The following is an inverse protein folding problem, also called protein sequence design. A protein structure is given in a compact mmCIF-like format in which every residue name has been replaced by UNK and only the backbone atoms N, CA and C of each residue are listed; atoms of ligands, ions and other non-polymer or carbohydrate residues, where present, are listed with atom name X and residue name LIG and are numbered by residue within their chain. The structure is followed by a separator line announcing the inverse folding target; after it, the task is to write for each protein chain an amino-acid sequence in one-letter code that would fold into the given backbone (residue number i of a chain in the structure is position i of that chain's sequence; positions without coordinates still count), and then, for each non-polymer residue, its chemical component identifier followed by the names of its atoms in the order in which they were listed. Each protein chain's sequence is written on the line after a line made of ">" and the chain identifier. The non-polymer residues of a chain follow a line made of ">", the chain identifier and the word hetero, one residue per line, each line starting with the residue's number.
data_IF_581549546899
#
_entry.id   IF_581549546899
#
_cell.length_a   1.000
_cell.length_b   1.000
_cell.length_c   1.000
_cell.angle_alpha   90.00
_cell.angle_beta   90.00
_cell.angle_gamma   90.00
#
_symmetry.space_group_name_H-M   'P 1'
#
loop_
_entity.id
_entity.type
_entity.pdbx_description
1 polymer ?
#
# COMPACT_ATOMS: atom_id res chain seq x y z
N UNK A 1 -10.68 2.82 22.92
CA UNK A 1 -9.63 3.68 23.64
C UNK A 1 -8.19 3.19 23.17
N UNK A 2 -7.46 2.00 23.33
CA UNK A 2 -6.86 1.56 23.09
C UNK A 2 -6.97 1.46 21.84
N UNK A 3 -7.16 0.97 20.53
CA UNK A 3 -7.49 0.30 19.18
C UNK A 3 -7.43 2.17 18.89
N UNK A 4 -7.32 3.67 19.27
CA UNK A 4 -7.05 5.07 18.54
C UNK A 4 -6.03 4.89 19.27
N UNK A 5 -5.55 4.35 19.92
CA UNK A 5 -4.36 5.22 20.73
C UNK A 5 -3.21 4.48 19.97
N UNK A 6 -3.20 3.10 19.52
CA UNK A 6 -2.56 2.22 18.58
C UNK A 6 -2.47 2.90 17.38
N UNK A 7 -3.75 3.64 16.80
CA UNK A 7 -3.89 4.47 15.19
C UNK A 7 -3.05 5.72 15.65
N UNK A 8 -2.98 6.25 16.80
CA UNK A 8 -2.40 7.77 17.12
C UNK A 8 -1.06 7.49 16.41
N UNK A 9 -0.33 6.09 16.97
CA UNK A 9 1.00 5.88 17.15
C UNK A 9 1.43 5.33 16.10
N UNK A 10 0.48 4.96 15.54
CA UNK A 10 1.07 4.75 14.03
C UNK A 10 1.59 5.50 12.95
N UNK A 11 0.12 6.78 12.99
CA UNK A 11 0.08 7.56 12.24
C UNK A 11 1.52 8.54 12.52
N UNK A 12 1.68 9.10 13.92
CA UNK A 12 2.97 9.34 13.94
C UNK A 12 4.82 8.70 13.72
N UNK A 13 4.36 7.65 13.69
CA UNK A 13 5.59 6.92 13.42
C UNK A 13 6.07 7.06 11.63
N UNK A 14 5.08 6.28 11.08
CA UNK A 14 4.92 6.80 9.76
C UNK A 14 4.95 8.09 9.32
N UNK A 15 4.56 9.19 9.68
CA UNK A 15 5.14 10.55 9.42
C UNK A 15 6.28 10.43 9.67
N UNK A 16 7.31 10.13 10.83
CA UNK A 16 8.57 10.32 11.10
C UNK A 16 9.33 9.75 10.23
N UNK A 17 8.89 8.71 9.72
CA UNK A 17 9.86 7.69 8.32
C UNK A 17 9.69 8.62 7.04
N UNK A 18 8.53 8.91 6.39
CA UNK A 18 7.69 10.70 5.27
C UNK A 18 8.94 11.75 5.57
N UNK A 19 9.10 12.21 6.82
CA UNK A 19 9.89 13.32 6.45
C UNK A 19 11.03 13.10 6.80
N UNK A 20 11.20 12.05 7.22
CA UNK A 20 13.20 11.90 7.11
C UNK A 20 13.10 11.38 5.71
N UNK A 21 12.41 11.00 5.10
CA UNK A 21 12.78 10.55 3.64
C UNK A 21 12.51 11.71 2.89
N UNK A 22 11.69 12.55 3.09
CA UNK A 22 11.66 14.24 2.57
C UNK A 22 12.74 14.40 2.72
N UNK A 23 13.09 15.33 3.97
CA UNK A 23 14.38 15.86 4.61
C UNK A 23 15.39 15.21 3.98
N UNK A 24 16.07 14.38 4.11
CA UNK A 24 17.53 14.26 3.54
C UNK A 24 17.72 13.55 2.01
N UNK A 25 16.49 12.96 1.46
CA UNK A 25 16.50 12.59 0.07
C UNK A 25 16.03 13.25 -0.87
N UNK A 26 14.80 13.75 -0.88
CA UNK A 26 13.65 14.29 -1.64
C UNK A 26 14.44 15.62 -2.14
N UNK A 27 14.56 16.71 -0.70
CA UNK A 27 14.75 17.98 -1.10
C UNK A 27 15.98 18.34 -1.06
N UNK A 28 17.29 17.44 -0.74
CA UNK A 28 18.71 18.19 -1.15
C UNK A 28 18.79 17.54 -2.26
N UNK A 29 18.14 16.62 -3.11
CA UNK A 29 18.09 16.40 -4.69
C UNK A 29 17.05 16.74 -5.41
N UNK A 30 16.68 18.12 -4.70
CA UNK A 30 15.75 19.13 -5.61
C UNK A 30 14.48 17.68 -6.41
N UNK A 31 14.13 16.63 -5.70
CA UNK A 31 13.11 16.20 -6.98
C UNK A 31 11.78 16.64 -6.26
N UNK A 32 10.99 16.56 -7.28
CA UNK A 32 9.78 16.87 -7.05
C UNK A 32 8.64 16.39 -5.96
N UNK A 33 7.60 16.67 -5.45
CA UNK A 33 6.70 16.18 -4.46
C UNK A 33 5.43 15.96 -6.16
N UNK A 34 4.77 15.17 -6.22
CA UNK A 34 3.93 15.21 -6.87
C UNK A 34 2.47 15.71 -6.20
N UNK A 35 1.80 15.68 -6.80
CA UNK A 35 0.09 15.99 -6.21
C UNK A 35 -0.23 17.48 -5.93
N UNK A 36 -0.66 17.97 -4.89
CA UNK A 36 -1.07 18.98 -4.55
C UNK A 36 0.00 20.03 -4.31
N UNK A 37 1.69 19.44 -3.86
CA UNK A 37 2.43 20.79 -4.02
C UNK A 37 3.01 20.87 -5.43
N UNK A 38 3.12 19.94 -6.51
CA UNK A 38 2.72 20.52 -8.09
C UNK A 38 2.21 21.55 -8.36
N UNK A 39 0.95 21.32 -7.80
CA UNK A 39 -0.10 22.05 -8.22
C UNK A 39 -0.18 24.11 -8.00
N UNK A 40 0.62 23.90 -6.38
CA UNK A 40 1.16 25.43 -5.67
C UNK A 40 2.66 25.40 -6.51
N UNK A 41 3.15 24.89 -6.63
CA UNK A 41 4.65 25.00 -7.93
C UNK A 41 3.76 25.72 -9.05
N UNK A 42 3.01 25.31 -9.59
CA UNK A 42 2.52 25.85 -11.13
C UNK A 42 2.07 27.04 -10.52
N UNK A 43 0.93 27.23 -9.75
CA UNK A 43 0.37 28.17 -8.97
C UNK A 43 0.97 29.45 -9.11
N UNK A 44 2.54 29.02 -8.60
CA UNK A 44 3.42 30.04 -7.79
C UNK A 44 4.37 30.48 -8.98
N UNK A 45 4.84 29.85 -10.15
CA UNK A 45 5.44 30.17 -11.27
C UNK A 45 4.27 30.93 -12.52
N UNK A 46 3.19 30.60 -12.46
CA UNK A 46 2.30 31.35 -13.04
C UNK A 46 1.67 32.50 -13.25
N UNK A 47 1.17 32.94 -11.45
CA UNK A 47 0.29 33.90 -11.09
C UNK A 47 0.96 34.40 -9.88
N UNK A 48 2.23 34.06 -9.26
CA UNK A 48 3.15 34.15 -8.59
C UNK A 48 2.90 34.37 -6.92
N UNK A 49 1.58 33.29 -7.28
CA UNK A 49 0.43 33.08 -5.36
C UNK A 49 1.71 32.17 -4.93
N UNK A 50 1.14 33.21 -3.62
CA UNK A 50 2.33 32.35 -2.19
C UNK A 50 1.86 30.87 -2.21
N UNK A 51 2.72 29.96 -2.35
CA UNK A 51 3.22 28.57 -2.27
C UNK A 51 2.19 27.98 -1.14
N UNK A 52 2.37 28.94 0.31
CA UNK A 52 1.94 28.57 1.68
C UNK A 52 -0.16 29.12 1.55
N UNK A 53 -0.09 30.06 0.73
CA UNK A 53 -1.38 30.23 0.33
C UNK A 53 -2.53 29.70 -0.06
N UNK A 54 -1.58 28.67 -1.59
CA UNK A 54 -2.27 27.87 -2.32
C UNK A 54 -2.42 26.72 -1.65
N UNK A 55 -1.37 26.03 -0.88
CA UNK A 55 -1.40 25.45 -0.42
C UNK A 55 -3.17 24.89 0.60
N UNK A 56 -2.88 26.26 1.46
CA UNK A 56 -3.87 26.04 2.72
C UNK A 56 -5.44 26.09 1.41
N UNK A 57 -5.57 27.04 0.58
CA UNK A 57 -7.07 27.09 -0.40
C UNK A 57 -7.11 25.41 -0.52
N UNK A 58 -6.02 25.07 -1.68
CA UNK A 58 -6.46 23.21 -2.19
C UNK A 58 -6.85 22.67 -0.93
N UNK A 59 -6.22 23.28 0.21
CA UNK A 59 -6.46 21.63 1.47
C UNK A 59 -7.70 22.05 2.75
N UNK A 60 -7.83 23.14 2.55
CA UNK A 60 -9.58 23.61 3.19
C UNK A 60 -10.58 22.44 2.21
N UNK A 61 -11.08 22.72 1.36
CA UNK A 61 -12.08 21.64 0.51
C UNK A 61 -11.65 20.52 0.66
N UNK A 62 -10.56 19.88 0.52
CA UNK A 62 -10.21 18.57 0.68
C UNK A 62 -10.73 17.89 2.33
N UNK A 63 -9.80 19.04 2.99
CA UNK A 63 -10.07 18.59 4.23
C UNK A 63 -12.19 18.14 4.65
N UNK A 64 -12.82 19.24 4.01
CA UNK A 64 -14.05 19.23 4.35
C UNK A 64 -14.87 18.18 3.25
N UNK A 65 -14.37 17.71 2.32
CA UNK A 65 -14.37 16.51 1.68
C UNK A 65 -14.56 15.51 2.44
N UNK A 66 -13.50 15.01 2.71
CA UNK A 66 -12.76 13.96 3.57
C UNK A 66 -13.77 13.90 4.60
N UNK A 67 -14.52 15.32 5.57
CA UNK A 67 -15.00 14.82 6.45
C UNK A 67 -16.31 14.78 6.67
N UNK A 68 -17.20 15.28 5.37
CA UNK A 68 -18.54 14.95 4.59
C UNK A 68 -18.16 13.45 4.20
N UNK A 69 -17.46 12.71 3.77
CA UNK A 69 -17.04 11.26 3.07
C UNK A 69 -17.39 10.38 4.15
N UNK A 70 -15.88 10.77 5.01
CA UNK A 70 -15.80 9.34 5.81
C UNK A 70 -16.12 10.08 7.54
N UNK A 71 -16.50 11.33 8.07
CA UNK A 71 -16.94 11.16 9.24
C UNK A 71 -15.66 12.09 9.70
N UNK A 72 -16.10 12.33 11.03
CA UNK A 72 -14.84 13.17 12.25
C UNK A 72 -13.50 12.40 12.41
N UNK A 73 -13.90 10.96 12.64
CA UNK A 73 -12.53 10.12 12.83
C UNK A 73 -11.69 10.40 11.90
N UNK A 74 -12.24 10.22 10.78
CA UNK A 74 -11.03 10.37 9.62
C UNK A 74 -10.39 11.95 9.45
N UNK A 75 -11.12 12.78 9.57
CA UNK A 75 -10.88 14.15 9.72
C UNK A 75 -9.65 14.45 10.69
N UNK A 76 -10.00 13.76 11.71
CA UNK A 76 -9.22 13.89 13.00
C UNK A 76 -7.60 13.13 12.59
N UNK A 77 -7.81 12.04 12.10
CA UNK A 77 -6.52 11.44 11.82
C UNK A 77 -5.88 11.81 10.01
N UNK A 78 -6.20 12.53 9.78
CA UNK A 78 -6.07 13.15 8.33
C UNK A 78 -5.02 14.44 8.87
N UNK A 79 -5.63 15.55 10.19
CA UNK A 79 -5.32 16.45 10.81
C UNK A 79 -4.41 15.79 11.31
N UNK A 80 -4.07 15.28 11.62
CA UNK A 80 -3.04 14.11 12.96
C UNK A 80 -1.61 14.29 12.35
N UNK A 81 -1.96 13.11 10.81
CA UNK A 81 -1.01 12.85 10.18
C UNK A 81 -0.24 14.48 9.48
N UNK A 82 -0.95 15.38 8.89
CA UNK A 82 -0.50 16.31 8.43
C UNK A 82 0.61 16.97 9.36
N UNK A 83 0.13 17.15 10.94
CA UNK A 83 0.56 18.24 11.85
C UNK A 83 2.24 17.45 12.05
N UNK A 84 1.58 16.07 12.09
CA UNK A 84 2.67 15.38 12.81
C UNK A 84 4.01 15.12 11.58
N UNK A 85 3.41 15.40 10.49
CA UNK A 85 4.54 15.22 9.16
C UNK A 85 5.18 16.73 9.13
N UNK A 86 4.92 17.84 9.56
CA UNK A 86 4.98 19.12 9.77
C UNK A 86 5.97 19.19 10.94
N UNK A 87 5.68 18.40 11.88
CA UNK A 87 6.35 19.04 13.32
C UNK A 87 7.85 17.75 12.94
N UNK A 88 7.51 16.54 12.49
CA UNK A 88 8.95 15.92 11.94
C UNK A 88 9.75 16.31 11.03
N UNK A 89 8.87 17.34 10.09
CA UNK A 89 10.13 18.17 9.01
C UNK A 89 11.04 19.05 10.10
N UNK A 90 10.08 19.61 11.14
CA UNK A 90 10.76 20.91 11.73
C UNK A 90 11.66 20.09 12.27
N UNK A 91 11.77 19.12 13.09
CA UNK A 91 12.31 18.23 13.86
C UNK A 91 14.26 18.32 12.79
N UNK A 92 13.83 17.31 11.93
CA UNK A 92 14.38 16.65 10.75
C UNK A 92 15.70 17.92 10.00
N UNK A 93 14.86 18.98 9.51
CA UNK A 93 15.77 20.71 9.63
C UNK A 93 16.82 20.91 10.19
N UNK A 94 16.86 20.58 11.75
CA UNK A 94 17.72 21.01 12.21
C UNK A 94 18.83 20.04 12.68
N UNK A 95 18.63 18.89 12.48
CA UNK A 95 19.78 17.86 12.36
C UNK A 95 20.10 17.64 10.96
N UNK A 96 21.63 17.77 10.89
CA UNK A 96 22.48 18.25 9.52
C UNK A 96 23.19 16.95 9.52
N UNK A 97 22.10 15.62 9.25
CA UNK A 97 22.56 14.70 8.52
C UNK A 97 22.58 14.70 6.79
N UNK A 98 24.15 14.41 6.37
CA UNK A 98 24.10 14.47 4.86
C UNK A 98 24.25 12.82 4.48
N UNK A 99 23.83 12.05 3.48
CA UNK A 99 23.98 11.28 2.79
C UNK A 99 24.56 11.26 1.61
N UNK A 100 25.78 11.14 1.33
CA UNK A 100 26.34 11.04 0.29
C UNK A 100 26.50 9.94 -1.11
N UNK A 101 25.32 10.10 -2.10
CA UNK A 101 24.93 9.57 -2.69
C UNK A 101 25.47 9.65 -4.32
N UNK A 102 26.74 10.23 -4.19
CA UNK A 102 27.39 10.83 -5.07
C UNK A 102 26.60 11.29 -6.34
N UNK A 103 25.42 12.07 -5.74
CA UNK A 103 24.63 12.95 -6.88
C UNK A 103 23.92 11.49 -8.04
N UNK A 104 23.94 10.19 -7.85
CA UNK A 104 22.68 9.32 -8.20
C UNK A 104 21.30 9.62 -7.73
N UNK A 105 20.58 10.73 -9.07
CA UNK A 105 19.17 10.47 -8.86
C UNK A 105 18.92 9.22 -8.94
N UNK A 106 18.89 8.17 -9.90
CA UNK A 106 17.92 6.96 -9.65
C UNK A 106 18.34 6.04 -8.18
N UNK A 107 19.27 6.49 -7.52
CA UNK A 107 19.50 5.90 -6.26
C UNK A 107 18.80 6.67 -5.08
N UNK A 108 18.82 7.64 -5.41
CA UNK A 108 17.93 8.80 -4.40
C UNK A 108 16.79 8.43 -4.93
N UNK A 109 16.14 8.51 -6.23
CA UNK A 109 14.38 8.02 -6.35
C UNK A 109 14.28 6.86 -5.51
N UNK A 110 15.30 5.93 -5.80
CA UNK A 110 14.62 4.37 -5.06
C UNK A 110 14.57 4.80 -3.60
N UNK A 111 15.82 4.95 -2.36
CA UNK A 111 15.34 5.29 -1.51
C UNK A 111 14.55 6.20 -0.77
N UNK A 112 14.43 7.06 -1.54
CA UNK A 112 13.38 8.19 -0.58
C UNK A 112 11.83 7.67 -1.11
N UNK A 113 11.66 6.61 -2.46
CA UNK A 113 10.71 6.16 -3.06
C UNK A 113 9.99 5.09 -1.69
N UNK A 114 10.99 4.55 -0.97
CA UNK A 114 11.14 3.30 -0.41
C UNK A 114 10.52 3.99 1.12
N UNK A 115 11.81 4.74 1.47
CA UNK A 115 11.14 5.53 2.67
C UNK A 115 9.65 6.48 2.94
N UNK A 116 9.27 6.93 1.80
CA UNK A 116 8.03 8.12 1.71
C UNK A 116 6.64 6.97 1.40
N UNK A 117 6.86 5.74 0.67
CA UNK A 117 6.15 5.02 0.52
C UNK A 117 5.93 4.02 1.70
N UNK A 118 6.92 3.98 2.50
CA UNK A 118 6.40 3.02 4.14
C UNK A 118 6.01 3.82 4.79
N UNK A 119 6.15 5.19 5.20
CA UNK A 119 5.41 6.47 5.44
C UNK A 119 4.19 6.45 5.08
N UNK A 120 3.70 6.61 4.38
CA UNK A 120 2.71 6.87 3.45
C UNK A 120 1.61 5.77 3.62
N UNK A 121 2.14 4.43 3.40
CA UNK A 121 1.49 3.55 3.36
C UNK A 121 1.45 2.99 5.32
N UNK A 122 1.90 2.96 6.18
CA UNK A 122 1.85 3.11 7.26
C UNK A 122 0.27 4.07 8.36
N UNK A 123 0.49 5.20 7.53
CA UNK A 123 0.00 6.40 7.57
C UNK A 123 -1.95 6.03 7.06
N UNK A 124 -1.74 5.77 6.01
CA UNK A 124 -3.16 5.31 5.48
C UNK A 124 -3.58 4.23 5.83
N UNK A 125 -2.88 2.81 6.50
CA UNK A 125 -3.33 1.65 7.26
C UNK A 125 -3.89 2.32 8.82
N UNK A 126 -3.20 2.90 8.81
CA UNK A 126 -3.39 3.33 10.40
C UNK A 126 -5.26 4.74 10.14
N UNK A 127 -5.31 4.96 9.09
CA UNK A 127 -6.71 5.41 8.80
C UNK A 127 -6.39 7.23 8.47
N UNK A 128 -5.08 7.38 8.25
CA UNK A 128 -4.67 9.20 8.32
C UNK A 128 -4.39 8.82 6.91
N UNK A 129 -4.39 10.55 6.41
CA UNK A 129 -3.24 11.01 5.50
C UNK A 129 -2.28 12.21 5.76
N UNK A 130 -1.80 12.49 4.54
CA UNK A 130 -1.13 13.61 4.83
C UNK A 130 -1.32 15.21 4.49
N UNK A 131 -2.69 14.82 3.59
CA UNK A 131 -3.59 16.12 2.98
C UNK A 131 -3.30 15.89 1.73
N UNK A 132 -3.90 17.21 0.94
CA UNK A 132 -3.51 17.46 -0.35
C UNK A 132 -4.25 16.15 -1.68
N UNK A 133 -3.05 15.53 -2.56
CA UNK A 133 -3.74 14.28 -3.48
C UNK A 133 -4.17 12.70 -2.50
N UNK A 134 -4.01 13.03 -1.95
CA UNK A 134 -3.88 11.74 -0.44
C UNK A 134 -5.14 11.78 -0.23
N UNK A 135 -5.84 12.53 -0.32
CA UNK A 135 -7.20 13.04 0.26
C UNK A 135 -7.98 13.01 -0.67
N UNK A 136 -7.51 12.90 -1.97
CA UNK A 136 -8.58 12.57 -3.20
C UNK A 136 -8.44 11.34 -3.52
N UNK A 137 -7.32 10.61 -3.34
CA UNK A 137 -6.49 9.41 -4.12
C UNK A 137 -7.79 8.54 -2.89
N UNK A 138 -7.56 8.77 -1.94
CA UNK A 138 -8.82 7.88 -0.42
C UNK A 138 -10.12 7.93 -0.68
N UNK A 139 -10.41 9.48 -1.47
CA UNK A 139 -11.90 9.26 -2.07
C UNK A 139 -11.96 8.21 -3.36
N UNK A 140 -11.59 8.76 -4.11
CA UNK A 140 -11.41 8.01 -5.43
C UNK A 140 -11.27 5.84 -5.35
N UNK A 141 -9.94 5.34 -4.61
CA UNK A 141 -10.75 4.38 -3.93
C UNK A 141 -12.11 3.47 -3.41
N UNK A 142 -12.64 4.79 -2.30
CA UNK A 142 -13.63 4.28 -1.80
C UNK A 142 -14.61 4.19 -2.87
N UNK A 143 -14.89 5.04 -3.87
CA UNK A 143 -15.51 4.50 -5.01
C UNK A 143 -15.39 3.51 -6.21
N UNK A 144 -14.03 3.22 -6.63
CA UNK A 144 -13.81 2.70 -7.60
C UNK A 144 -12.74 1.14 -7.49
N UNK A 145 -12.61 1.08 -5.79
CA UNK A 145 -11.99 0.14 -5.57
C UNK A 145 -10.49 -0.31 -5.79
N UNK A 146 -9.69 0.57 -6.60
CA UNK A 146 -9.01 0.49 -7.45
C UNK A 146 -7.86 1.12 -5.83
N UNK A 147 -6.52 0.69 -5.82
CA UNK A 147 -5.46 0.92 -4.77
C UNK A 147 -5.13 1.99 -4.55
N UNK A 148 -4.55 2.67 -3.51
CA UNK A 148 -4.68 3.91 -3.28
C UNK A 148 -2.98 4.52 -4.21
N UNK A 149 -1.73 3.44 -3.80
CA UNK A 149 -0.45 3.87 -4.52
C UNK A 149 -1.17 4.04 -6.19
N UNK A 150 -1.94 2.87 -6.98
CA UNK A 150 -2.22 3.20 -8.18
C UNK A 150 -2.87 4.84 -8.99
N UNK A 151 -3.83 5.28 -7.65
CA UNK A 151 -4.43 6.41 -7.66
C UNK A 151 -3.56 7.88 -7.45
N UNK A 152 -2.81 7.33 -6.65
CA UNK A 152 -1.94 8.90 -6.48
C UNK A 152 -0.68 8.76 -7.30
N UNK A 153 -0.37 7.54 -7.68
CA UNK A 153 0.53 7.72 -9.54
C UNK A 153 -0.41 8.09 -10.22
N UNK A 154 -1.31 7.68 -10.20
CA UNK A 154 -2.08 8.60 -11.50
C UNK A 154 -2.55 9.81 -11.55
N UNK A 155 -3.00 10.69 -10.11
CA UNK A 155 -2.89 11.93 -10.24
C UNK A 155 -1.59 12.67 -10.59
N UNK A 156 -0.74 12.42 -9.87
CA UNK A 156 0.99 12.70 -9.72
C UNK A 156 1.11 12.68 -11.41
N UNK A 157 1.30 11.52 -11.77
CA UNK A 157 1.38 11.42 -13.40
C UNK A 157 0.85 12.78 -14.17
N UNK A 158 -0.76 12.79 -14.18
CA UNK A 158 -1.12 14.44 -14.56
C UNK A 158 -0.89 15.43 -14.31
N UNK A 159 -0.45 15.60 -13.40
CA UNK A 159 0.57 16.83 -12.72
C UNK A 159 1.74 16.75 -13.13
N UNK A 160 2.50 15.98 -13.33
CA UNK A 160 3.75 15.84 -13.49
C UNK A 160 3.42 16.22 -15.36
N UNK A 161 2.67 15.78 -15.98
CA UNK A 161 2.66 16.16 -17.10
C UNK A 161 2.24 17.24 -17.98
N UNK A 162 1.71 18.02 -16.45
CA UNK A 162 1.55 19.32 -16.64
C UNK A 162 2.64 20.81 -16.60
N UNK A 163 3.19 20.09 -15.33
CA UNK A 163 4.77 20.68 -14.87
C UNK A 163 5.73 20.38 -16.54
N UNK A 164 5.86 19.02 -17.35
CA UNK A 164 6.57 18.90 -18.19
C UNK A 164 5.94 19.68 -19.44
N UNK A 165 5.07 20.04 -19.51
CA UNK A 165 4.55 21.50 -20.49
C UNK A 165 4.81 22.89 -20.38
N UNK A 166 4.81 23.00 -19.13
CA UNK A 166 5.30 24.13 -18.19
C UNK A 166 6.91 24.50 -18.49
N UNK A 167 7.45 23.34 -17.92
CA UNK A 167 8.70 24.07 -17.44
C UNK A 167 10.10 22.91 -18.69
N UNK A 168 9.27 21.86 -19.57
CA UNK A 168 10.13 21.68 -20.41
C UNK A 168 11.41 20.69 -19.85
N UNK A 169 11.30 20.69 -18.70
CA UNK A 169 12.49 19.78 -17.69
C UNK A 169 12.31 18.23 -17.67
N UNK A 170 12.71 17.26 -18.84
CA UNK A 170 12.63 16.14 -18.79
C UNK A 170 12.89 15.46 -18.04
N UNK A 171 14.35 15.29 -17.83
CA UNK A 171 14.78 14.64 -16.97
C UNK A 171 14.47 15.22 -15.43
N UNK A 172 13.68 15.91 -14.92
CA UNK A 172 13.28 16.33 -13.55
C UNK A 172 11.87 15.29 -13.54
N UNK A 173 10.90 15.49 -14.37
CA UNK A 173 10.07 14.84 -14.84
C UNK A 173 10.08 13.51 -14.22
N UNK A 174 11.35 12.75 -15.41
CA UNK A 174 11.73 11.02 -15.47
C UNK A 174 11.91 10.68 -14.04
N UNK A 175 12.72 11.20 -13.63
CA UNK A 175 13.37 11.18 -11.81
C UNK A 175 12.14 11.01 -10.95
N UNK A 176 11.18 12.00 -10.89
CA UNK A 176 9.98 12.05 -10.21
C UNK A 176 9.09 11.02 -10.49
N UNK A 177 9.16 10.78 -11.86
CA UNK A 177 7.97 9.55 -12.59
C UNK A 177 8.51 8.32 -11.23
N UNK A 178 9.80 7.80 -11.48
CA UNK A 178 10.51 6.83 -11.33
C UNK A 178 10.21 6.96 -9.59
N UNK A 179 10.42 7.81 -8.34
CA UNK A 179 10.22 7.97 -7.56
C UNK A 179 8.81 7.93 -6.90
N UNK A 180 7.86 8.67 -7.54
CA UNK A 180 6.46 8.14 -7.19
C UNK A 180 5.79 6.99 -7.56
N UNK A 181 6.55 6.03 -8.91
CA UNK A 181 5.82 4.89 -8.97
C UNK A 181 6.77 4.25 -7.87
N UNK A 182 7.66 3.96 -7.23
CA UNK A 182 7.80 3.81 -6.01
C UNK A 182 7.13 3.59 -5.16
N UNK A 183 6.99 4.93 -4.64
CA UNK A 183 5.86 4.93 -3.63
C UNK A 183 4.68 4.56 -4.34
N UNK A 184 4.17 4.47 -5.21
CA UNK A 184 3.30 3.65 -5.29
C UNK A 184 2.79 2.10 -4.96
N UNK A 185 3.56 1.89 -5.60
CA UNK A 185 4.11 0.67 -5.07
C UNK A 185 4.12 0.01 -3.76
N UNK A 186 4.98 0.50 -3.17
CA UNK A 186 5.77 0.58 -1.28
C UNK A 186 3.79 0.86 -0.73
N UNK A 187 3.21 1.97 -1.10
CA UNK A 187 1.82 2.05 -0.64
C UNK A 187 1.37 0.83 -0.55
N UNK A 188 0.75 0.44 -2.03
CA UNK A 188 0.11 -0.63 -2.15
C UNK A 188 0.31 -2.20 -1.73
N UNK A 189 1.75 -2.42 -1.44
CA UNK A 189 2.41 -3.59 -0.81
C UNK A 189 1.83 -3.16 1.10
N UNK A 190 1.94 -2.59 1.28
CA UNK A 190 2.15 -2.46 2.87
C UNK A 190 0.29 -2.08 2.84
N UNK A 191 -0.56 -1.74 2.16
CA UNK A 191 -2.22 -1.50 2.06
C UNK A 191 -3.04 -3.06 2.13
N UNK A 192 -2.09 -3.95 1.12
CA UNK A 192 -2.69 -5.34 0.84
C UNK A 192 -2.62 -5.81 1.99
N UNK A 193 -1.88 -5.54 3.04
CA UNK A 193 -1.40 -6.25 4.39
C UNK A 193 -1.12 -7.77 4.09
N UNK A 194 -1.31 -8.28 5.15
CA UNK A 194 -0.03 -9.49 5.87
C UNK A 194 -1.54 -10.44 5.59
N UNK A 195 -2.99 -10.18 4.58
CA UNK A 195 -4.20 -11.25 4.67
C UNK A 195 -3.97 -11.02 3.11
N UNK A 196 -3.29 -11.16 2.27
CA UNK A 196 -3.10 -11.58 0.88
C UNK A 196 -2.71 -13.30 0.98
N UNK A 197 -3.62 -14.15 0.73
CA UNK A 197 -3.09 -15.50 0.51
C UNK A 197 -3.04 -15.34 -0.95
N UNK A 198 -3.24 -17.11 -0.92
CA UNK A 198 -3.56 -18.09 -2.68
C UNK A 198 -4.23 -18.89 -2.59
N UNK A 199 -5.39 -18.76 -3.15
CA UNK A 199 -6.50 -20.17 -3.01
C UNK A 199 -5.55 -21.17 -4.24
N UNK A 200 -5.46 -22.36 -3.73
CA UNK A 200 -5.31 -23.73 -4.17
C UNK A 200 -6.65 -24.33 -4.24
N UNK A 201 -6.70 -24.74 -5.47
CA UNK A 201 -7.94 -25.98 -6.07
C UNK A 201 -7.07 -26.79 -6.99
N UNK A 202 -7.34 -28.17 -6.02
CA UNK A 202 -6.36 -29.36 -6.21
C UNK A 202 -7.17 -30.61 -6.63
N UNK A 203 -6.61 -30.77 -8.18
CA UNK A 203 -7.49 -32.55 -8.86
C UNK A 203 -6.28 -33.60 -8.23
N UNK A 204 -6.92 -34.42 -7.43
CA UNK A 204 -5.98 -35.22 -7.12
C UNK A 204 -6.59 -36.81 -7.20
N UNK A 205 -6.18 -37.36 -6.73
CA UNK A 205 -6.53 -39.13 -6.43
C UNK A 205 -6.41 -39.33 -5.09
N UNK A 206 -5.45 -38.81 -4.58
CA UNK A 206 -5.69 -39.07 -2.87
C UNK A 206 -5.95 -37.69 -1.93
N UNK A 207 -7.26 -37.36 -2.65
CA UNK A 207 -7.88 -35.93 -1.51
C UNK A 207 -7.98 -35.97 -0.33
N UNK A 208 -8.42 -37.45 0.32
CA UNK A 208 -8.10 -37.16 2.04
C UNK A 208 -7.03 -37.35 2.51
N UNK A 209 -5.89 -37.98 1.89
CA UNK A 209 -4.45 -37.82 2.04
C UNK A 209 -4.28 -36.91 2.62
N UNK A 210 -4.30 -36.13 1.36
CA UNK A 210 -3.54 -34.34 0.82
C UNK A 210 -4.48 -33.69 1.78
N UNK A 211 -5.49 -33.90 2.11
CA UNK A 211 -6.43 -32.79 3.36
C UNK A 211 -6.16 -33.13 4.71
N UNK A 212 -5.36 -34.42 5.04
CA UNK A 212 -5.47 -34.60 6.48
C UNK A 212 -3.70 -33.76 6.51
N UNK A 213 -3.14 -33.99 5.87
CA UNK A 213 -1.66 -33.69 6.15
C UNK A 213 -1.35 -31.97 5.54
N UNK A 214 -2.56 -31.28 4.95
CA UNK A 214 -2.76 -29.98 4.96
C UNK A 214 -2.86 -29.36 6.60
N UNK A 215 -4.20 -30.25 7.09
CA UNK A 215 -4.52 -29.55 7.91
C UNK A 215 -3.51 -30.00 9.45
N UNK A 216 -2.75 -31.20 9.36
CA UNK A 216 -1.77 -31.13 10.06
C UNK A 216 -0.46 -30.26 10.13
N UNK A 217 0.13 -30.25 8.96
CA UNK A 217 1.21 -29.55 8.84
C UNK A 217 1.37 -27.71 8.85
N UNK A 218 -0.20 -27.76 8.54
CA UNK A 218 -0.22 -25.96 7.75
C UNK A 218 -1.30 -25.52 9.00
N UNK A 219 -2.18 -26.22 9.76
CA UNK A 219 -3.22 -25.88 10.50
C UNK A 219 -3.84 -24.82 9.66
N UNK A 220 -4.45 -25.78 8.09
CA UNK A 220 -5.48 -25.16 7.35
C UNK A 220 -6.59 -25.41 6.96
N UNK A 221 -7.62 -24.49 6.72
CA UNK A 221 -9.11 -25.99 7.03
C UNK A 221 -9.14 -25.92 5.49
N UNK A 222 -9.67 -26.91 4.93
CA UNK A 222 -9.76 -27.73 3.83
C UNK A 222 -11.42 -27.75 2.80
N UNK A 223 -11.53 -27.82 2.18
CA UNK A 223 -12.86 -28.04 1.54
C UNK A 223 -13.02 -28.96 0.71
N UNK A 224 -13.89 -29.91 0.30
CA UNK A 224 -13.99 -30.54 -0.45
C UNK A 224 -14.82 -30.21 -1.68
N UNK A 225 -14.91 -29.94 -3.01
CA UNK A 225 -15.85 -29.73 -4.13
C UNK A 225 -16.26 -30.62 -4.81
N UNK A 226 -17.27 -31.70 -5.05
CA UNK A 226 -17.36 -31.74 -5.58
C UNK A 226 -17.45 -31.78 -6.94
N UNK A 227 -17.05 -32.95 -8.12
CA UNK A 227 -17.27 -32.50 -9.76
C UNK A 227 -16.79 -33.68 -10.57
N UNK A 228 -17.13 -33.75 -11.74
CA UNK A 228 -17.18 -35.05 -12.51
C UNK A 228 -16.21 -34.48 -13.66
N UNK A 229 -15.10 -35.58 -13.64
CA UNK A 229 -14.66 -35.70 -15.17
C UNK A 229 -15.12 -35.62 -16.05
N UNK A 230 -15.02 -34.01 -17.20
CA UNK A 230 -15.61 -34.71 -18.59
C UNK A 230 -14.98 -35.78 -19.40
N UNK A 231 -13.76 -36.28 -19.26
CA UNK A 231 -13.37 -37.25 -20.24
C UNK A 231 -13.93 -38.28 -19.91
N UNK A 232 -13.52 -38.63 -18.09
CA UNK A 232 -13.32 -39.87 -17.33
C UNK A 232 -14.92 -40.30 -16.80
N UNK A 233 -15.66 -39.20 -16.86
CA UNK A 233 -16.79 -39.53 -16.61
C UNK A 233 -17.01 -39.98 -14.63
N UNK A 234 -15.63 -40.09 -14.19
CA UNK A 234 -15.78 -40.22 -12.76
C UNK A 234 -15.85 -39.19 -11.77
N UNK A 235 -16.44 -39.08 -11.10
CA UNK A 235 -17.16 -38.36 -9.74
C UNK A 235 -15.09 -37.97 -9.18
N UNK A 236 -14.88 -36.85 -8.81
CA UNK A 236 -13.92 -36.57 -8.19
C UNK A 236 -14.03 -35.33 -7.10
N UNK A 237 -13.15 -35.55 -5.98
CA UNK A 237 -13.52 -34.70 -4.97
C UNK A 237 -12.07 -33.46 -5.36
N UNK A 238 -12.44 -32.03 -5.18
CA UNK A 238 -11.12 -31.05 -5.26
C UNK A 238 -11.31 -30.54 -4.59
N UNK A 239 -9.65 -30.61 -3.88
CA UNK A 239 -9.25 -30.05 -2.73
C UNK A 239 -9.18 -28.31 -2.78
N UNK A 240 -9.95 -27.49 -2.07
CA UNK A 240 -9.80 -26.18 -1.93
C UNK A 240 -8.93 -26.02 -0.53
N UNK A 241 -7.76 -25.50 -0.97
CA UNK A 241 -7.61 -24.68 0.47
C UNK A 241 -6.91 -23.47 0.17
N UNK A 242 -7.02 -22.32 0.92
CA UNK A 242 -6.11 -21.13 1.04
C UNK A 242 -5.28 -20.96 1.88
N UNK A 243 -3.87 -20.63 1.63
CA UNK A 243 -2.55 -20.59 2.46
C UNK A 243 -2.42 -19.50 2.54
N UNK A 244 -1.03 -18.50 3.38
CA UNK A 244 -0.88 -17.38 3.33
C UNK A 244 0.43 -17.65 1.89
N UNK A 245 0.92 -16.41 1.71
CA UNK A 245 2.39 -16.00 1.02
C UNK A 245 3.20 -16.99 1.17
N UNK A 246 3.42 -17.22 2.57
CA UNK A 246 4.73 -17.85 3.21
C UNK A 246 4.96 -19.27 2.82
N UNK A 247 3.57 -19.82 2.78
CA UNK A 247 3.17 -21.24 3.18
C UNK A 247 2.91 -21.63 2.03
N UNK A 248 3.20 -21.19 0.68
CA UNK A 248 2.97 -21.48 -0.81
C UNK A 248 3.71 -22.37 -1.56
N UNK A 249 5.53 -22.51 -0.76
CA UNK A 249 6.61 -23.10 -1.18
C UNK A 249 5.92 -24.81 -0.43
N UNK A 250 5.85 -24.90 0.78
CA UNK A 250 5.56 -25.91 1.67
C UNK A 250 4.15 -26.80 1.22
N UNK A 251 3.38 -25.68 0.93
CA UNK A 251 1.84 -26.50 0.42
C UNK A 251 2.27 -27.45 -1.35
N UNK A 252 3.14 -26.36 -2.16
CA UNK A 252 3.51 -27.54 -3.58
C UNK A 252 4.87 -28.67 -3.16
N UNK A 253 4.98 -28.53 -2.09
CA UNK A 253 5.78 -30.12 -1.74
C UNK A 253 5.07 -30.67 -1.14
N UNK A 254 3.96 -30.73 -0.38
CA UNK A 254 3.05 -31.38 0.09
C UNK A 254 2.56 -31.92 -1.13
N UNK A 255 1.56 -31.48 -1.91
CA UNK A 255 1.08 -31.95 -2.86
C UNK A 255 1.33 -32.87 -3.84
N UNK A 256 2.89 -32.23 -4.36
CA UNK A 256 3.92 -33.15 -5.11
C UNK A 256 4.43 -34.31 -4.10
N UNK A 257 4.52 -34.35 -3.20
CA UNK A 257 4.88 -35.68 -2.42
C UNK A 257 3.55 -36.61 -2.17
N UNK A 258 2.37 -35.83 -2.03
CA UNK A 258 1.18 -37.22 -1.68
C UNK A 258 0.52 -37.32 -2.66
N UNK A 259 1.04 -36.61 -4.13
CA UNK A 259 0.42 -36.73 -5.68
C UNK A 259 1.30 -36.40 -6.74
N UNK A 260 2.10 -36.37 -7.18
CA UNK A 260 3.06 -36.33 -8.11
C UNK A 260 2.28 -35.66 -9.07
N UNK A 261 1.34 -36.10 -9.38
CA UNK A 261 0.41 -36.44 -10.57
C UNK A 261 -0.77 -35.22 -10.38
N UNK A 262 -1.12 -34.32 -9.07
CA UNK A 262 -2.32 -33.70 -8.99
C UNK A 262 -1.90 -32.33 -10.10
N UNK A 263 -3.08 -32.16 -10.66
CA UNK A 263 -3.27 -30.57 -10.95
C UNK A 263 -3.44 -30.06 -10.18
N UNK A 264 -3.26 -28.75 -10.21
CA UNK A 264 -3.23 -27.55 -9.25
C UNK A 264 -3.73 -26.58 -9.65
N UNK A 265 -4.16 -25.48 -9.58
CA UNK A 265 -4.63 -23.97 -10.12
C UNK A 265 -4.72 -23.51 -9.21
N UNK A 266 -3.83 -21.80 -8.70
CA UNK A 266 -3.55 -21.18 -8.05
C UNK A 266 -3.81 -19.61 -8.13
N UNK A 267 -4.99 -19.78 -7.60
CA UNK A 267 -5.40 -17.74 -8.20
C UNK A 267 -4.83 -16.93 -7.06
N UNK A 268 -4.91 -15.99 -6.57
CA UNK A 268 -5.04 -15.07 -5.70
C UNK A 268 -5.91 -14.71 -5.14
N UNK A 269 -6.16 -14.59 -3.49
CA UNK A 269 -6.87 -14.28 -2.73
C UNK A 269 -6.50 -12.49 -2.11
N UNK A 270 -6.84 -11.79 -2.48
CA UNK A 270 -6.42 -9.94 -2.24
C UNK A 270 -6.85 -10.05 -0.96
N UNK A 271 -8.61 -10.59 -0.11
CA UNK A 271 -8.95 -10.20 1.02
C UNK A 271 -9.12 -11.39 1.24
N UNK A 272 -9.25 -11.87 2.72
CA UNK A 272 -9.30 -12.95 3.65
C UNK A 272 -9.65 -12.65 4.68
N UNK A 273 -11.01 -12.93 5.05
CA UNK A 273 -11.40 -12.62 6.07
C UNK A 273 -12.12 -14.23 6.49
N UNK A 274 -11.56 -14.15 7.59
CA UNK A 274 -12.19 -14.92 8.31
C UNK A 274 -10.93 -15.91 9.60
N UNK A 275 -11.49 -16.95 10.59
CA UNK A 275 -10.66 -17.75 11.32
C UNK A 275 -9.07 -18.40 11.01
N UNK A 276 -8.18 -17.68 11.49
CA UNK A 276 -6.88 -18.59 10.87
C UNK A 276 -6.11 -17.41 9.90
N UNK A 277 -6.69 -16.37 9.54
CA UNK A 277 -6.25 -15.45 8.89
C UNK A 277 -6.60 -13.84 9.40
N UNK A 278 -7.64 -13.34 9.33
CA UNK A 278 -7.85 -11.65 10.40
C UNK A 278 -8.49 -12.25 11.79
N UNK A 279 -9.07 -13.20 12.08
CA UNK A 279 -9.56 -13.46 13.59
C UNK A 279 -8.21 -14.81 14.02
N UNK A 280 -7.90 -14.73 15.71
CA UNK A 280 -7.49 -16.20 16.02
C UNK A 280 -7.78 -16.79 15.82
N UNK A 281 -7.66 -18.08 15.74
CA UNK A 281 -7.90 -19.48 15.87
C UNK A 281 -8.94 -19.76 17.28
N UNK A 282 -9.70 -20.41 17.04
CA UNK A 282 -10.82 -20.20 18.46
C UNK A 282 -10.15 -21.00 19.60
N UNK A 283 -8.95 -21.74 19.39
CA UNK A 283 -8.50 -22.43 20.53
C UNK A 283 -7.50 -21.33 21.10
N UNK A 284 -6.96 -20.34 20.68
CA UNK A 284 -6.37 -19.38 21.45
C UNK A 284 -6.74 -18.37 22.34
N UNK A 285 -8.30 -18.85 22.29
CA UNK A 285 -8.79 -17.46 22.89
C UNK A 285 -9.66 -18.23 24.45
N UNK A 286 -9.27 -19.33 24.35
CA UNK A 286 -9.45 -20.26 25.98
C UNK A 286 -8.74 -19.81 26.97
#
# INVERSE_FOLDING_TARGET
>A
MLRQIKSTITIIFGAAIFAFGLTYFVVPHHLFEGGATGITLITYYLFNIPISMMNILINIPLFLLAWKIFGLRSLYSSLLGTIAVSVWLAIFEKIPLQFNLEGDLVVVALVAGVLLGVGLGVIFNAGGTTGGTDIVARILNKYTHISIGKLLFGLDFLILMLILIIFQDLRLVTYTLLFDFIISRVIDLIGEGGYAGKGFMIITQKPMELADKINEELGRGVTFISGQGYYSQKDLKIVYCIVARNEIVKMKEMIHTVDPMAFITITEAHEILGEGFTFPARDEVS
#
